data_IF_977343490434
#
_entry.id   IF_977343490434
#
_cell.length_a   1.000
_cell.length_b   1.000
_cell.length_c   1.000
_cell.angle_alpha   90.00
_cell.angle_beta   90.00
_cell.angle_gamma   90.00
#
_symmetry.space_group_name_H-M   'P 1'
#
loop_
_entity.id
_entity.type
_entity.pdbx_description
1 polymer ?
#
# COMPACT_ATOMS: atom_id res chain seq x y z
N UNK A 1 23.03 5.33 3.82
CA UNK A 1 23.40 4.71 2.14
C UNK A 1 22.03 4.75 1.45
N UNK A 2 22.11 5.04 0.14
CA UNK A 2 21.04 5.07 -0.71
C UNK A 2 21.07 3.57 -1.79
N UNK A 3 19.57 3.21 -1.54
CA UNK A 3 19.89 2.01 -2.84
C UNK A 3 19.14 2.53 -4.15
N UNK A 4 20.37 2.43 -5.08
CA UNK A 4 19.30 2.52 -6.87
C UNK A 4 19.53 1.60 -7.01
N UNK A 5 18.38 1.34 -7.84
CA UNK A 5 17.48 0.71 -9.14
C UNK A 5 17.02 0.89 -10.28
N UNK A 6 17.92 0.41 -11.34
CA UNK A 6 17.65 0.78 -12.92
C UNK A 6 17.39 -0.64 -13.14
N UNK A 7 16.38 -1.48 -13.48
CA UNK A 7 16.03 -3.20 -14.04
C UNK A 7 14.82 -2.71 -15.07
N UNK A 8 15.56 -3.77 -15.98
CA UNK A 8 15.08 -3.96 -17.00
C UNK A 8 14.77 -5.53 -17.13
N UNK A 9 13.53 -5.97 -17.35
CA UNK A 9 13.09 -7.50 -17.21
C UNK A 9 12.11 -8.16 -17.72
N UNK A 10 11.70 -8.62 -18.51
CA UNK A 10 11.07 -9.44 -19.84
C UNK A 10 10.63 -10.69 -19.23
N UNK A 11 9.11 -10.63 -18.65
CA UNK A 11 8.73 -11.72 -17.76
C UNK A 11 8.17 -13.30 -18.60
N UNK A 12 6.87 -12.40 -19.35
CA UNK A 12 6.38 -12.87 -21.05
C UNK A 12 6.35 -12.17 -21.94
N UNK A 13 5.38 -12.54 -22.61
CA UNK A 13 5.03 -11.86 -24.10
C UNK A 13 4.47 -10.64 -24.00
N UNK A 14 3.95 -10.83 -23.21
CA UNK A 14 2.88 -9.37 -23.11
C UNK A 14 3.07 -8.43 -21.53
N UNK A 15 4.41 -9.06 -20.82
CA UNK A 15 4.66 -8.11 -19.27
C UNK A 15 6.21 -7.99 -19.30
N UNK A 16 6.67 -6.26 -19.48
CA UNK A 16 8.04 -6.04 -19.12
C UNK A 16 8.33 -5.01 -17.97
N UNK A 17 8.88 -5.48 -17.32
CA UNK A 17 9.81 -4.67 -15.65
C UNK A 17 10.37 -3.40 -16.58
N UNK A 18 10.18 -2.24 -16.53
CA UNK A 18 11.01 -1.04 -16.82
C UNK A 18 11.06 -0.21 -15.26
N UNK A 19 12.18 -0.01 -14.61
CA UNK A 19 11.80 0.67 -13.40
C UNK A 19 13.17 1.45 -12.96
N UNK A 20 12.98 2.70 -12.90
CA UNK A 20 14.31 3.65 -11.91
C UNK A 20 14.51 4.32 -11.52
N UNK A 21 14.34 4.21 -10.34
CA UNK A 21 14.23 4.90 -8.95
C UNK A 21 15.34 4.54 -7.89
N UNK A 22 15.77 5.80 -7.02
CA UNK A 22 16.39 5.81 -6.02
C UNK A 22 15.55 5.61 -4.55
N UNK A 23 15.94 4.69 -3.73
CA UNK A 23 15.55 4.81 -2.31
C UNK A 23 16.55 5.01 -1.11
N UNK A 24 16.10 6.13 -0.64
CA UNK A 24 16.67 6.72 0.57
C UNK A 24 16.76 5.89 2.28
N UNK A 25 17.80 6.34 2.83
CA UNK A 25 17.21 5.48 3.88
C UNK A 25 16.07 5.92 4.77
N UNK A 26 15.45 5.03 5.40
CA UNK A 26 14.16 5.20 5.83
C UNK A 26 12.80 3.87 4.80
N UNK A 27 11.67 4.21 4.82
CA UNK A 27 10.95 3.09 4.45
C UNK A 27 10.04 3.48 2.69
N UNK A 28 10.78 3.34 2.04
CA UNK A 28 10.53 3.25 0.50
C UNK A 28 9.04 2.56 0.32
N UNK A 29 7.85 2.46 -0.18
CA UNK A 29 6.75 1.74 -0.31
C UNK A 29 6.93 1.40 -1.74
N UNK A 30 6.18 0.02 -2.24
CA UNK A 30 6.38 -0.02 -3.08
C UNK A 30 4.78 -0.74 -3.42
N UNK A 31 4.11 0.39 -4.41
CA UNK A 31 2.34 -0.22 -4.20
C UNK A 31 2.21 0.28 -5.37
N UNK A 32 0.75 -0.98 -5.40
CA UNK A 32 0.54 -1.12 -6.83
C UNK A 32 -0.28 -2.75 -7.04
N UNK A 33 -1.22 -2.98 -7.43
CA UNK A 33 -2.11 -4.20 -7.77
C UNK A 33 -1.06 -5.43 -7.87
N UNK A 34 -1.33 -6.37 -7.44
CA UNK A 34 -1.20 -8.14 -7.94
C UNK A 34 -0.52 -8.04 -9.58
N UNK A 35 0.55 -8.29 -9.29
CA UNK A 35 1.39 -8.35 -10.54
C UNK A 35 2.15 -7.54 -11.51
N UNK A 36 1.87 -6.60 -10.66
CA UNK A 36 2.67 -5.19 -11.29
C UNK A 36 4.14 -5.02 -11.28
N UNK A 37 4.62 -5.99 -10.89
CA UNK A 37 6.35 -6.24 -10.49
C UNK A 37 6.91 -5.96 -9.35
N UNK A 38 6.24 -5.50 -8.83
CA UNK A 38 7.33 -5.57 -7.25
C UNK A 38 7.26 -6.66 -6.54
N UNK A 39 7.30 -7.53 -6.18
CA UNK A 39 7.94 -8.78 -5.65
C UNK A 39 9.16 -8.92 -7.23
N UNK A 40 9.15 -8.82 -7.82
CA UNK A 40 10.20 -9.16 -9.14
C UNK A 40 11.58 -8.09 -9.10
N UNK A 41 10.84 -6.97 -8.68
CA UNK A 41 12.16 -5.55 -8.13
C UNK A 41 12.97 -6.08 -6.82
N UNK A 42 12.17 -6.66 -6.00
CA UNK A 42 12.36 -6.78 -4.73
C UNK A 42 13.98 -7.78 -4.85
N UNK A 43 13.44 -8.87 -6.00
CA UNK A 43 13.94 -10.23 -6.46
C UNK A 43 15.39 -10.10 -7.24
N UNK A 44 14.96 -8.73 -7.77
CA UNK A 44 16.23 -8.32 -8.65
C UNK A 44 17.35 -8.03 -7.98
N UNK A 45 16.75 -7.25 -6.77
CA UNK A 45 17.55 -6.40 -6.06
C UNK A 45 18.32 -7.36 -5.42
N UNK A 46 17.69 -8.39 -4.91
CA UNK A 46 18.66 -9.57 -3.72
C UNK A 46 19.38 -10.57 -4.40
N UNK A 47 19.24 -10.42 -5.79
CA UNK A 47 20.15 -11.38 -7.08
C UNK A 47 19.54 -12.98 -6.96
N UNK A 48 18.37 -13.00 -6.77
CA UNK A 48 17.00 -14.38 -7.07
C UNK A 48 16.26 -14.43 -8.10
N UNK A 49 16.47 -13.13 -9.20
CA UNK A 49 16.06 -13.01 -10.28
C UNK A 49 17.35 -11.94 -10.93
N UNK A 50 17.74 -12.60 -12.28
CA UNK A 50 18.45 -11.74 -12.83
C UNK A 50 18.08 -11.00 -13.94
N UNK A 51 18.19 -9.79 -13.59
CA UNK A 51 17.72 -8.83 -14.78
C UNK A 51 18.18 -8.82 -15.77
N UNK A 52 17.41 -8.71 -16.94
CA UNK A 52 18.13 -8.60 -18.72
C UNK A 52 19.14 -7.51 -18.73
N UNK A 53 18.65 -6.41 -18.27
CA UNK A 53 19.40 -5.18 -18.26
C UNK A 53 19.50 -4.17 -17.23
N UNK A 54 20.48 -3.26 -16.80
CA UNK A 54 20.52 -2.52 -15.97
C UNK A 54 21.59 -2.36 -14.58
N UNK A 55 21.17 -1.92 -13.90
CA UNK A 55 22.12 -1.56 -12.39
C UNK A 55 21.92 -1.50 -11.22
N UNK A 56 21.66 -2.24 -10.06
CA UNK A 56 21.41 -2.14 -8.60
C UNK A 56 22.83 -2.23 -7.72
N UNK A 57 22.98 -0.72 -6.94
CA UNK A 57 23.93 -0.25 -5.99
C UNK A 57 23.80 0.45 -5.17
N UNK A 58 24.05 -0.34 -3.84
CA UNK A 58 23.86 0.21 -2.38
C UNK A 58 25.06 1.20 -1.97
N UNK A 59 24.72 2.19 -1.68
CA UNK A 59 25.65 3.36 -2.10
C UNK A 59 27.13 3.44 -3.22
N UNK A 60 28.17 3.09 -2.94
CA UNK A 60 29.09 3.06 -3.71
C UNK A 60 28.97 1.82 -4.57
N UNK A 61 29.01 0.73 -3.53
CA UNK A 61 29.10 -1.03 -4.01
C UNK A 61 27.89 -1.07 -5.20
N UNK A 62 28.43 -1.51 -6.10
CA UNK A 62 27.85 -2.12 -7.37
C UNK A 62 27.25 -3.67 -7.14
N UNK A 63 26.15 -4.26 -7.40
CA UNK A 63 25.54 -5.11 -7.12
C UNK A 63 25.31 -6.22 -8.17
N UNK A 64 24.79 -5.19 -9.16
CA UNK A 64 24.40 -5.78 -10.43
C UNK A 64 25.01 -4.28 -11.33
N UNK A 65 25.52 -4.59 -12.62
CA UNK A 65 25.22 -4.08 -13.59
C UNK A 65 25.87 -4.99 -14.45
N UNK A 66 24.68 -4.55 -15.57
CA UNK A 66 24.24 -5.47 -16.94
C UNK A 66 25.46 -4.87 -18.39
N UNK A 67 26.00 -3.85 -17.97
CA UNK A 67 27.01 -3.08 -19.07
C UNK A 67 28.34 -3.56 -18.72
N UNK A 68 28.86 -3.31 -17.08
CA UNK A 68 30.22 -3.84 -17.01
C UNK A 68 30.47 -5.66 -16.79
N UNK A 69 29.40 -6.36 -16.93
CA UNK A 69 29.17 -7.74 -16.45
C UNK A 69 28.99 -8.18 -14.56
N UNK A 70 28.92 -7.52 -13.88
CA UNK A 70 28.72 -7.13 -12.40
C UNK A 70 27.62 -7.85 -12.40
N UNK A 71 27.61 -9.33 -11.73
CA UNK A 71 26.47 -9.64 -10.89
C UNK A 71 26.90 -10.34 -9.56
N UNK A 72 26.88 -9.62 -8.58
CA UNK A 72 27.23 -10.30 -6.95
C UNK A 72 26.75 -11.05 -6.78
N UNK A 73 27.00 -12.45 -6.10
CA UNK A 73 26.44 -13.32 -5.55
C UNK A 73 25.56 -13.40 -4.50
N UNK A 74 23.79 -14.08 -4.35
CA UNK A 74 23.06 -13.60 -3.46
C UNK A 74 23.58 -13.60 -2.11
N UNK A 75 24.33 -14.56 -1.42
CA UNK A 75 24.98 -14.42 0.01
C UNK A 75 25.73 -13.35 0.41
N UNK A 76 26.18 -12.64 -0.77
CA UNK A 76 27.64 -11.57 -0.63
C UNK A 76 26.75 -10.08 -1.06
N UNK A 77 25.70 -9.91 -1.17
CA UNK A 77 24.59 -8.88 -1.33
C UNK A 77 24.35 -8.10 -0.42
N UNK A 78 25.02 -8.88 1.02
CA UNK A 78 24.49 -8.03 2.18
C UNK A 78 22.95 -7.67 2.63
N UNK A 79 22.15 -8.38 1.85
CA UNK A 79 20.31 -7.58 1.97
C UNK A 79 19.76 -8.48 3.05
N UNK A 80 18.99 -7.80 3.67
CA UNK A 80 18.32 -8.76 4.22
C UNK A 80 16.61 -8.71 3.43
N UNK A 81 16.31 -10.27 3.39
CA UNK A 81 14.97 -9.86 2.48
C UNK A 81 13.79 -11.16 3.71
N UNK A 82 12.82 -10.56 3.71
CA UNK A 82 11.54 -11.43 4.02
C UNK A 82 10.55 -11.84 3.27
N UNK A 83 10.28 -12.34 3.16
CA UNK A 83 9.16 -13.46 1.53
C UNK A 83 7.91 -13.58 2.14
N UNK A 84 6.91 -13.14 1.53
CA UNK A 84 5.33 -13.33 1.89
C UNK A 84 4.97 -14.44 2.35
N UNK A 85 6.06 -15.59 1.75
CA UNK A 85 5.72 -16.85 2.76
C UNK A 85 6.58 -17.22 4.24
N UNK A 86 7.23 -16.04 5.20
CA UNK A 86 8.69 -15.93 5.54
C UNK A 86 9.46 -16.73 5.71
N UNK A 87 9.38 -17.86 5.17
CA UNK A 87 10.59 -19.06 4.76
C UNK A 87 11.14 -19.56 5.46
N UNK A 88 10.83 -19.54 7.15
CA UNK A 88 11.15 -20.06 8.08
C UNK A 88 11.65 -21.27 8.11
N UNK A 89 12.38 -22.52 8.54
CA UNK A 89 13.13 -23.42 8.42
C UNK A 89 12.00 -24.39 9.27
N UNK A 90 11.59 -25.09 9.82
CA UNK A 90 10.12 -25.84 10.46
C UNK A 90 10.72 -26.35 11.54
N UNK A 91 12.04 -27.22 11.06
CA UNK A 91 13.11 -28.36 11.65
C UNK A 91 13.55 -27.65 12.49
N UNK A 92 13.91 -26.32 12.72
CA UNK A 92 15.22 -25.19 13.10
C UNK A 92 14.23 -24.68 14.48
N UNK A 93 14.56 -24.45 15.71
CA UNK A 93 14.09 -23.29 16.61
C UNK A 93 14.23 -21.96 16.12
N UNK A 94 13.15 -20.97 16.75
CA UNK A 94 13.62 -19.88 16.68
C UNK A 94 14.94 -19.04 16.34
N UNK A 95 15.65 -19.87 18.01
CA UNK A 95 16.89 -18.80 18.21
C UNK A 95 18.20 -19.64 16.41
N UNK A 96 17.62 -20.76 16.30
CA UNK A 96 18.46 -21.19 15.05
C UNK A 96 17.83 -20.54 13.78
N UNK A 97 16.57 -20.12 13.47
CA UNK A 97 15.79 -20.00 12.48
C UNK A 97 16.53 -18.28 12.64
N UNK A 98 17.20 -17.72 13.85
CA UNK A 98 17.29 -16.32 13.54
C UNK A 98 19.46 -16.13 13.42
N UNK A 99 19.76 -16.98 14.25
CA UNK A 99 20.78 -17.49 13.82
C UNK A 99 21.70 -18.14 12.57
N UNK A 100 20.70 -18.52 11.63
CA UNK A 100 20.86 -18.93 10.62
C UNK A 100 22.11 -18.14 9.26
N UNK A 101 21.81 -17.48 9.19
CA UNK A 101 23.61 -16.38 8.40
C UNK A 101 24.26 -15.62 9.20
N UNK A 102 23.95 -16.18 10.82
CA UNK A 102 25.52 -15.84 11.72
C UNK A 102 26.81 -17.01 11.86
N UNK A 103 26.47 -18.38 10.90
CA UNK A 103 26.58 -19.63 11.06
C UNK A 103 28.61 -19.22 10.95
N UNK A 104 29.16 -18.37 10.54
CA UNK A 104 30.06 -17.94 10.36
C UNK A 104 30.97 -17.45 11.78
N UNK A 105 30.05 -16.91 12.15
CA UNK A 105 30.71 -16.08 13.58
C UNK A 105 31.10 -17.11 15.13
N UNK A 106 31.91 -16.83 15.61
CA UNK A 106 32.02 -17.25 17.18
C UNK A 106 31.00 -17.38 17.76
N UNK A 107 30.62 -18.99 18.50
CA UNK A 107 29.48 -19.45 18.90
C UNK A 107 28.75 -18.10 19.87
N UNK A 108 29.32 -17.70 21.01
CA UNK A 108 29.31 -16.75 21.90
C UNK A 108 28.71 -15.31 21.30
N UNK A 109 29.50 -14.65 20.36
CA UNK A 109 28.85 -13.95 19.45
C UNK A 109 27.73 -14.05 18.28
N UNK A 110 27.15 -14.84 17.90
CA UNK A 110 25.97 -15.44 17.46
C UNK A 110 24.94 -15.71 18.71
N UNK A 111 25.57 -16.13 19.57
CA UNK A 111 24.95 -16.42 20.95
C UNK A 111 23.99 -14.59 20.68
N UNK A 112 25.21 -13.53 21.19
CA UNK A 112 24.42 -12.70 22.22
C UNK A 112 24.03 -11.51 20.77
N UNK A 113 23.94 -11.98 19.84
CA UNK A 113 23.34 -11.36 18.58
C UNK A 113 22.28 -11.80 17.97
N UNK A 114 21.90 -13.04 18.14
CA UNK A 114 20.63 -13.47 18.58
C UNK A 114 19.39 -13.19 19.35
N UNK A 115 20.19 -13.35 20.88
CA UNK A 115 19.65 -12.35 22.34
C UNK A 115 19.00 -11.15 21.87
N UNK A 116 20.23 -10.28 21.37
CA UNK A 116 19.41 -8.92 20.88
C UNK A 116 18.46 -8.46 19.66
N UNK A 117 18.72 -9.49 18.87
CA UNK A 117 17.63 -9.66 17.93
C UNK A 117 16.15 -9.74 18.55
N UNK A 118 16.37 -11.03 19.43
CA UNK A 118 15.11 -11.82 19.65
C UNK A 118 14.70 -10.35 21.05
N UNK A 119 15.37 -9.79 21.55
CA UNK A 119 14.55 -8.92 22.88
C UNK A 119 14.24 -7.71 21.62
N UNK A 120 15.03 -7.11 20.92
CA UNK A 120 14.77 -6.09 19.70
C UNK A 120 12.76 -6.71 19.10
N UNK A 121 12.46 -7.90 19.07
CA UNK A 121 11.29 -8.16 18.33
C UNK A 121 10.50 -8.68 19.18
N UNK A 122 10.92 -8.45 20.65
CA UNK A 122 9.85 -9.00 21.55
C UNK A 122 9.50 -10.39 21.90
N UNK A 123 10.82 -11.62 21.32
CA UNK A 123 10.63 -12.81 21.39
C UNK A 123 11.04 -13.62 21.89
N UNK A 124 12.02 -13.09 23.55
CA UNK A 124 13.03 -13.77 23.69
C UNK A 124 12.61 -14.83 24.57
N UNK A 125 11.18 -14.58 24.87
CA UNK A 125 11.13 -16.20 25.78
C UNK A 125 10.22 -17.21 24.53
N UNK A 126 10.54 -17.43 23.44
CA UNK A 126 10.40 -18.21 21.99
C UNK A 126 11.28 -18.88 21.93
N UNK A 127 12.57 -18.41 22.26
CA UNK A 127 13.99 -18.99 21.21
C UNK A 127 14.06 -20.31 21.46
N UNK A 128 13.42 -21.31 22.22
CA UNK A 128 13.59 -22.85 22.03
C UNK A 128 12.45 -23.62 21.10
N UNK A 129 11.47 -22.76 20.65
CA UNK A 129 10.45 -23.10 20.14
C UNK A 129 10.51 -23.48 18.76
N UNK A 130 9.74 -24.17 17.80
CA UNK A 130 9.59 -24.36 16.50
C UNK A 130 8.54 -23.44 16.02
N UNK A 131 9.08 -22.77 14.57
CA UNK A 131 7.88 -22.29 14.01
C UNK A 131 6.70 -22.45 14.26
N UNK A 132 5.92 -23.79 14.46
CA UNK A 132 4.91 -24.65 14.44
C UNK A 132 4.06 -24.60 15.94
N UNK A 133 5.24 -23.90 16.53
CA UNK A 133 4.68 -23.63 18.47
C UNK A 133 4.08 -22.52 18.58
N UNK A 134 4.81 -21.36 18.08
CA UNK A 134 4.37 -19.78 17.73
C UNK A 134 3.32 -19.13 16.91
N UNK A 135 2.81 -18.22 17.19
CA UNK A 135 1.65 -17.32 16.25
C UNK A 135 2.51 -16.64 15.19
N UNK A 136 1.34 -16.53 14.32
CA UNK A 136 1.77 -16.07 13.16
C UNK A 136 2.18 -14.69 13.32
N UNK A 137 2.15 -13.68 14.32
CA UNK A 137 2.47 -13.09 14.28
C UNK A 137 4.21 -12.66 15.24
N UNK A 138 4.58 -13.98 15.93
CA UNK A 138 5.75 -14.29 16.50
C UNK A 138 6.47 -15.14 15.22
N UNK A 139 6.15 -16.06 14.25
CA UNK A 139 6.65 -16.14 12.91
C UNK A 139 6.94 -14.82 12.28
N UNK A 140 6.22 -14.16 11.95
CA UNK A 140 6.83 -12.89 11.51
C UNK A 140 8.11 -12.02 12.23
N UNK A 141 7.76 -11.99 13.19
CA UNK A 141 8.79 -11.39 14.28
C UNK A 141 9.93 -11.82 13.97
N UNK A 142 9.88 -13.01 14.00
CA UNK A 142 11.00 -14.31 14.05
C UNK A 142 12.30 -14.04 12.69
N UNK A 143 10.97 -13.93 11.47
CA UNK A 143 11.21 -13.81 10.06
C UNK A 143 12.23 -12.47 10.12
N UNK A 144 11.42 -11.28 10.55
CA UNK A 144 11.97 -9.92 11.22
C UNK A 144 13.70 -9.72 11.79
N UNK A 145 13.48 -10.78 12.58
CA UNK A 145 14.89 -11.25 13.86
C UNK A 145 15.76 -11.32 12.65
N UNK A 146 15.70 -12.78 12.11
CA UNK A 146 16.53 -13.24 11.16
C UNK A 146 16.96 -12.60 10.06
N UNK A 147 16.21 -11.55 8.97
CA UNK A 147 16.60 -10.79 8.42
C UNK A 147 17.47 -9.66 8.57
N UNK A 148 17.30 -9.13 9.93
CA UNK A 148 18.24 -7.82 10.56
C UNK A 148 19.51 -8.36 11.26
N UNK A 149 19.30 -9.69 11.96
CA UNK A 149 20.67 -10.40 12.75
C UNK A 149 22.07 -10.27 11.97
N UNK A 150 21.84 -10.14 10.56
CA UNK A 150 22.94 -10.18 9.74
C UNK A 150 23.85 -8.69 9.53
N UNK A 151 22.69 -7.54 9.97
CA UNK A 151 23.02 -5.92 10.19
C UNK A 151 23.55 -5.87 8.56
N UNK A 152 22.65 -6.02 7.79
CA UNK A 152 22.24 -5.83 6.36
C UNK A 152 22.23 -4.57 5.57
N UNK A 153 22.75 -4.07 4.56
CA UNK A 153 22.57 -3.03 3.90
C UNK A 153 21.58 -2.07 3.50
N UNK A 154 20.61 -3.44 3.16
CA UNK A 154 19.09 -2.47 2.87
C UNK A 154 18.49 -4.26 3.07
N UNK A 155 17.05 -3.84 3.72
CA UNK A 155 15.97 -4.61 3.80
C UNK A 155 14.99 -4.58 2.87
N UNK A 156 14.42 -5.88 2.27
CA UNK A 156 13.54 -6.26 1.47
C UNK A 156 12.77 -6.88 2.48
N UNK A 157 11.42 -6.60 1.78
CA UNK A 157 9.67 -6.73 2.49
C UNK A 157 8.67 -6.74 1.97
N UNK A 158 8.34 -8.35 1.46
CA UNK A 158 7.21 -8.50 0.82
C UNK A 158 6.14 -9.44 1.03
N UNK A 159 5.09 -8.21 1.21
CA UNK A 159 3.83 -8.05 1.88
C UNK A 159 4.20 -8.93 3.20
N UNK A 160 4.67 -8.10 3.97
CA UNK A 160 5.30 -8.91 5.49
C UNK A 160 4.67 -8.70 6.20
N UNK A 161 3.03 -8.19 6.24
CA UNK A 161 2.08 -8.27 7.54
C UNK A 161 0.83 -8.48 6.83
N UNK A 162 0.75 -9.22 5.28
CA UNK A 162 -0.48 -9.39 4.84
C UNK A 162 -1.53 -10.65 5.58
N UNK A 163 -0.97 -11.72 6.57
CA UNK A 163 -1.67 -12.20 6.62
C UNK A 163 -2.15 -12.17 8.20
N UNK A 164 -1.76 -11.00 9.01
CA UNK A 164 -2.22 -10.90 10.24
C UNK A 164 -2.97 -9.78 10.59
N UNK A 165 -3.42 -9.94 11.69
CA UNK A 165 -4.50 -8.91 12.03
C UNK A 165 -4.06 -7.50 12.85
N UNK A 166 -5.08 -6.40 12.35
CA UNK A 166 -4.63 -5.13 12.84
C UNK A 166 -3.61 -5.02 13.71
N UNK A 167 -3.93 -5.50 15.09
CA UNK A 167 -3.39 -5.12 16.59
C UNK A 167 -1.89 -5.31 16.57
N UNK A 168 -2.23 -6.65 15.78
CA UNK A 168 -0.44 -7.24 15.70
C UNK A 168 0.34 -6.25 14.43
N UNK A 169 -0.05 -6.59 13.66
CA UNK A 169 0.79 -5.62 12.53
C UNK A 169 0.92 -4.32 13.08
N UNK A 170 0.02 -3.24 13.67
CA UNK A 170 0.10 -1.99 14.27
C UNK A 170 1.58 -2.27 15.31
N UNK A 171 1.44 -3.33 16.28
CA UNK A 171 2.94 -3.63 16.82
C UNK A 171 4.40 -3.16 16.22
N UNK A 172 3.98 -4.57 14.77
CA UNK A 172 5.28 -4.91 14.14
C UNK A 172 5.47 -3.70 13.10
N UNK A 173 4.81 -2.98 12.43
CA UNK A 173 4.86 -1.50 12.12
C UNK A 173 5.69 -0.85 13.29
N UNK A 174 5.33 -0.59 14.41
CA UNK A 174 6.12 -0.08 15.33
C UNK A 174 7.28 -0.04 15.70
N UNK A 175 7.60 -1.27 15.48
CA UNK A 175 9.13 -1.97 16.35
C UNK A 175 9.77 -2.08 14.94
N UNK A 176 9.77 -2.02 13.74
CA UNK A 176 10.27 -1.40 12.78
C UNK A 176 10.68 -0.66 12.44
N UNK A 177 10.00 0.67 12.82
CA UNK A 177 10.11 2.32 12.64
C UNK A 177 11.19 2.74 13.57
N UNK A 178 11.19 2.08 15.17
CA UNK A 178 11.86 2.06 16.21
C UNK A 178 13.41 1.66 15.67
N UNK A 179 13.34 -0.10 14.97
CA UNK A 179 14.48 -0.33 14.65
C UNK A 179 15.04 0.16 13.31
N UNK A 180 14.54 1.07 12.36
CA UNK A 180 15.20 1.53 11.51
C UNK A 180 15.35 3.17 11.87
N UNK A 181 15.20 3.81 12.69
CA UNK A 181 15.37 4.97 13.18
C UNK A 181 16.62 5.40 13.78
N UNK A 182 17.28 4.03 14.24
CA UNK A 182 18.37 4.22 14.50
C UNK A 182 19.43 3.60 13.73
N UNK A 183 19.13 2.98 12.63
CA UNK A 183 19.95 2.25 11.65
C UNK A 183 19.96 2.90 10.15
N UNK A 184 19.41 3.78 10.55
CA UNK A 184 18.78 4.52 9.01
C UNK A 184 19.24 3.75 7.83
N UNK A 185 18.45 2.63 7.45
CA UNK A 185 18.33 1.89 6.38
C UNK A 185 17.75 2.29 5.39
N UNK A 186 18.05 1.97 3.86
CA UNK A 186 16.88 1.36 2.79
C UNK A 186 16.33 0.46 2.92
N UNK A 187 14.91 0.48 3.35
CA UNK A 187 13.45 -0.89 3.47
C UNK A 187 12.97 -0.14 2.10
N UNK A 188 12.86 -1.46 1.52
CA UNK A 188 12.05 -1.46 0.41
C UNK A 188 10.70 -2.43 0.73
N UNK A 189 9.70 -2.40 1.09
CA UNK A 189 8.62 -2.52 1.60
C UNK A 189 7.14 -2.55 0.36
N UNK A 190 7.03 -3.84 -0.17
CA UNK A 190 5.80 -4.32 -0.80
C UNK A 190 4.23 -4.27 -0.01
N UNK A 191 3.86 -3.53 -0.98
CA UNK A 191 2.28 -3.44 -0.02
C UNK A 191 1.19 -3.10 -0.90
N UNK A 192 0.10 -3.66 -0.68
CA UNK A 192 -1.13 -3.48 -1.32
C UNK A 192 -2.12 -2.58 -0.09
N UNK A 193 -1.74 -2.33 1.28
CA UNK A 193 -2.32 -2.12 2.21
C UNK A 193 -1.83 -0.35 2.16
N UNK A 194 -3.19 0.56 2.14
CA UNK A 194 -2.80 2.06 2.64
C UNK A 194 -2.68 2.51 3.70
N UNK A 195 -3.20 1.36 4.54
CA UNK A 195 -2.70 1.78 6.43
C UNK A 195 -0.99 1.77 6.29
N UNK A 196 -0.69 0.63 5.99
CA UNK A 196 1.26 0.24 6.12
C UNK A 196 1.33 1.27 5.16
N UNK A 197 1.30 1.79 4.33
CA UNK A 197 2.06 2.71 3.21
C UNK A 197 1.80 4.23 3.77
N UNK A 198 0.71 4.72 4.73
CA UNK A 198 0.89 5.83 5.40
C UNK A 198 1.25 5.67 6.65
N UNK A 199 1.18 4.46 7.63
CA UNK A 199 1.94 4.20 8.63
C UNK A 199 3.17 4.15 8.50
N UNK A 200 4.03 4.01 7.82
CA UNK A 200 5.46 3.44 7.57
C UNK A 200 6.20 3.93 6.38
N UNK A 201 5.66 4.34 5.27
CA UNK A 201 6.08 4.80 4.14
C UNK A 201 6.56 6.65 4.30
N UNK A 202 8.05 6.49 4.27
CA UNK A 202 8.44 7.98 3.72
C UNK A 202 8.21 8.10 2.56
N UNK A 203 8.98 7.13 1.23
CA UNK A 203 8.11 7.42 0.10
C UNK A 203 7.30 6.89 -0.17
N UNK A 204 6.55 6.58 -1.77
CA UNK A 204 5.82 5.76 -2.02
C UNK A 204 6.00 6.32 -3.28
N UNK A 205 6.54 4.81 -4.19
CA UNK A 205 6.52 4.53 -5.56
C UNK A 205 5.07 3.39 -6.25
N UNK A 206 4.50 3.98 -6.71
CA UNK A 206 3.79 3.64 -7.75
C UNK A 206 3.54 2.82 -8.86
N UNK A 207 3.72 1.20 -8.83
CA UNK A 207 3.41 0.44 -10.01
C UNK A 207 2.46 0.42 -10.86
N UNK A 208 2.39 0.09 -11.92
CA UNK A 208 2.03 -0.31 -12.71
C UNK A 208 2.20 -0.97 -14.19
N UNK A 209 1.46 -2.35 -14.56
CA UNK A 209 1.91 -2.71 -15.72
C UNK A 209 3.80 -2.87 -16.20
N UNK A 210 4.22 -2.75 -14.62
CA UNK A 210 6.23 -3.33 -14.43
C UNK A 210 6.31 -1.68 -14.87
N UNK A 211 6.13 -0.72 -14.68
CA UNK A 211 6.76 0.88 -14.86
C UNK A 211 6.03 1.48 -13.81
N UNK A 212 6.84 2.33 -13.59
CA UNK A 212 6.42 3.32 -12.43
C UNK A 212 5.19 4.81 -13.02
N UNK A 213 4.46 4.84 -12.37
CA UNK A 213 3.51 5.88 -12.76
C UNK A 213 3.13 7.24 -11.88
N UNK A 214 3.68 6.93 -10.49
CA UNK A 214 3.94 7.58 -9.75
C UNK A 214 4.83 7.82 -8.41
N UNK A 215 5.43 8.72 -8.24
CA UNK A 215 6.36 8.98 -6.91
C UNK A 215 6.29 10.22 -6.05
N UNK A 216 6.05 9.76 -4.51
CA UNK A 216 5.99 11.06 -3.55
C UNK A 216 5.94 10.33 -2.44
N UNK A 217 5.66 10.95 -1.86
CA UNK A 217 5.13 10.79 0.16
C UNK A 217 3.81 9.87 -0.23
N UNK A 218 3.43 9.48 0.51
CA UNK A 218 2.17 8.66 0.60
C UNK A 218 1.18 9.29 -0.02
N UNK A 219 0.89 10.69 0.78
CA UNK A 219 -0.20 11.51 1.00
C UNK A 219 -0.52 12.26 -0.52
N UNK A 220 0.89 12.23 -1.17
CA UNK A 220 1.14 12.77 -2.68
C UNK A 220 0.34 12.12 -3.53
N UNK A 221 0.55 11.22 -3.74
CA UNK A 221 0.41 9.80 -3.89
C UNK A 221 -0.77 9.08 -3.97
N UNK A 222 -1.22 8.94 -3.21
CA UNK A 222 -2.05 7.58 -2.84
C UNK A 222 -3.38 9.22 -2.45
N UNK A 223 -3.32 10.18 -2.31
CA UNK A 223 -5.00 11.17 -2.35
C UNK A 223 -4.91 12.00 -3.17
N UNK A 224 -4.37 11.64 -4.38
CA UNK A 224 -4.26 11.96 -5.77
C UNK A 224 -5.12 11.39 -7.09
N UNK A 225 -6.60 11.95 -7.06
CA UNK A 225 -7.36 11.39 -7.92
C UNK A 225 -6.80 11.42 -9.53
N UNK A 226 -5.98 12.31 -9.95
CA UNK A 226 -5.72 11.99 -11.25
C UNK A 226 -4.87 10.88 -12.07
N UNK A 227 -4.78 9.87 -10.85
CA UNK A 227 -3.75 8.59 -11.56
C UNK A 227 -4.59 7.40 -11.64
N UNK A 228 -5.71 7.52 -12.18
CA UNK A 228 -7.29 7.10 -12.10
C UNK A 228 -6.90 5.35 -11.64
N UNK A 229 -5.97 4.98 -12.52
CA UNK A 229 -5.60 2.96 -12.15
C UNK A 229 -5.35 3.14 -10.52
N UNK A 230 -4.36 3.91 -10.22
CA UNK A 230 -4.21 4.11 -8.63
C UNK A 230 -5.26 4.40 -7.69
N UNK A 231 -6.28 5.08 -8.17
CA UNK A 231 -7.52 5.67 -7.50
C UNK A 231 -8.48 4.80 -7.19
N UNK A 232 -8.58 3.57 -7.75
CA UNK A 232 -9.24 2.33 -7.60
C UNK A 232 -8.67 1.92 -6.48
N UNK A 233 -6.98 0.87 -6.37
CA UNK A 233 -6.13 0.53 -5.58
C UNK A 233 -6.44 1.60 -4.31
N UNK A 234 -6.32 3.25 -4.30
CA UNK A 234 -6.27 4.10 -3.11
C UNK A 234 -8.04 3.77 -2.69
N UNK A 235 -8.38 3.20 -3.16
CA UNK A 235 -9.93 3.09 -2.58
C UNK A 235 -10.94 3.98 -2.79
N UNK A 236 -10.72 4.59 -3.76
CA UNK A 236 -11.96 5.37 -4.34
C UNK A 236 -12.47 4.56 -5.72
N UNK A 237 -13.54 4.04 -5.24
CA UNK A 237 -14.54 3.37 -5.98
C UNK A 237 -15.54 4.14 -6.71
N UNK A 238 -15.83 5.41 -6.65
CA UNK A 238 -16.10 6.34 -7.63
C UNK A 238 -15.39 7.43 -8.36
N UNK A 239 -15.34 7.28 -9.59
CA UNK A 239 -14.62 8.13 -9.96
C UNK A 239 -15.12 8.58 -11.30
N UNK A 240 -15.09 9.90 -11.39
CA UNK A 240 -16.14 10.42 -12.36
C UNK A 240 -15.48 11.85 -13.23
N UNK A 241 -15.17 11.73 -14.17
CA UNK A 241 -14.81 12.90 -15.33
C UNK A 241 -16.22 13.97 -14.98
N UNK A 242 -15.42 15.23 -14.81
CA UNK A 242 -17.01 16.12 -14.14
C UNK A 242 -16.17 17.38 -15.08
N UNK A 243 -17.02 18.50 -15.07
CA UNK A 243 -17.05 20.30 -15.48
C UNK A 243 -17.07 21.15 -14.19
N UNK A 244 -16.54 22.02 -14.29
CA UNK A 244 -16.55 22.88 -12.90
C UNK A 244 -17.91 24.30 -13.62
N UNK A 245 -18.41 24.18 -13.13
CA UNK A 245 -19.40 24.96 -13.59
C UNK A 245 -19.87 26.53 -12.98
N UNK A 246 -19.18 26.25 -11.42
CA UNK A 246 -18.92 27.43 -10.57
C UNK A 246 -18.21 27.67 -9.45
N UNK A 247 -17.75 28.54 -9.15
CA UNK A 247 -16.96 28.72 -7.74
C UNK A 247 -17.63 29.18 -6.75
N UNK A 248 -17.40 29.23 -5.81
CA UNK A 248 -17.79 29.71 -4.35
C UNK A 248 -16.87 30.11 -3.50
N UNK A 249 -16.14 31.11 -3.96
CA UNK A 249 -15.01 31.52 -3.41
C UNK A 249 -14.86 31.60 -1.72
N UNK A 250 -15.99 32.81 -1.25
CA UNK A 250 -16.43 32.37 -0.05
C UNK A 250 -16.85 31.47 1.06
N UNK A 251 -17.38 30.59 -0.03
CA UNK A 251 -17.30 29.10 0.65
C UNK A 251 -16.68 27.83 0.87
N UNK A 252 -15.56 28.34 0.42
CA UNK A 252 -14.64 27.16 -0.05
C UNK A 252 -14.74 26.23 -0.80
N UNK A 253 -15.55 26.46 -2.06
CA UNK A 253 -16.20 25.24 -2.46
C UNK A 253 -16.15 25.47 -4.07
N UNK A 254 -16.66 24.75 -4.69
CA UNK A 254 -16.59 24.82 -6.72
C UNK A 254 -17.89 23.44 -6.89
N UNK A 255 -18.96 24.01 -7.56
CA UNK A 255 -19.58 23.25 -8.23
C UNK A 255 -19.22 22.71 -9.16
N UNK A 256 -19.90 21.25 -9.84
CA UNK A 256 -19.15 20.58 -10.89
C UNK A 256 -20.20 19.68 -11.66
N UNK A 257 -20.81 19.45 -12.79
CA UNK A 257 -21.43 18.63 -13.37
C UNK A 257 -20.77 17.48 -13.89
N UNK A 258 -21.20 16.33 -13.58
CA UNK A 258 -20.90 14.59 -14.04
C UNK A 258 -21.17 14.78 -15.07
N UNK A 259 -19.78 14.22 -16.48
CA UNK A 259 -19.80 14.44 -17.76
C UNK A 259 -20.84 13.19 -17.83
N UNK A 260 -21.72 13.34 -18.57
CA UNK A 260 -22.95 12.59 -19.05
C UNK A 260 -24.22 12.51 -18.25
N UNK A 261 -24.19 13.35 -17.17
CA UNK A 261 -25.24 13.30 -16.54
C UNK A 261 -25.92 14.42 -16.19
N UNK A 262 -27.31 14.51 -14.99
CA UNK A 262 -27.40 15.90 -14.70
C UNK A 262 -26.66 16.39 -13.11
N UNK A 263 -26.11 15.22 -12.89
CA UNK A 263 -25.84 15.22 -11.22
C UNK A 263 -24.59 16.29 -10.88
N UNK A 264 -24.92 17.09 -10.03
CA UNK A 264 -24.13 18.41 -9.53
C UNK A 264 -23.48 18.14 -7.86
N UNK A 265 -22.21 17.93 -8.12
CA UNK A 265 -21.68 17.71 -6.83
C UNK A 265 -21.18 19.18 -6.31
N UNK A 266 -20.74 19.31 -4.95
CA UNK A 266 -20.26 20.52 -4.42
C UNK A 266 -18.57 20.06 -3.59
N UNK A 267 -17.61 20.57 -4.55
CA UNK A 267 -16.62 20.09 -4.49
C UNK A 267 -15.54 20.54 -3.38
N UNK A 268 -14.36 20.64 -2.69
CA UNK A 268 -13.82 21.58 -2.38
C UNK A 268 -13.12 22.59 -3.26
N UNK A 269 -12.42 23.94 -2.95
CA UNK A 269 -12.04 25.18 -3.82
C UNK A 269 -11.22 24.68 -3.98
N UNK A 270 -10.61 24.50 -5.56
CA UNK A 270 -9.18 24.44 -6.21
C UNK A 270 -9.07 25.49 -7.06
N UNK A 271 -7.65 24.91 -8.16
CA UNK A 271 -7.21 25.95 -8.56
C UNK A 271 -8.15 25.94 -10.11
N UNK A 272 -8.66 25.33 -10.07
CA UNK A 272 -9.55 25.03 -11.63
C UNK A 272 -10.54 26.32 -11.98
N UNK A 273 -10.49 26.77 -12.71
CA UNK A 273 -11.25 28.09 -13.36
C UNK A 273 -13.20 27.05 -13.69
N UNK A 274 -13.98 28.21 -13.88
CA UNK A 274 -15.32 27.31 -14.41
C UNK A 274 -14.90 27.24 -16.08
N UNK A 275 -15.53 26.05 -16.54
CA UNK A 275 -15.18 25.70 -18.00
C UNK A 275 -14.40 24.59 -17.75
N UNK A 276 -13.98 24.67 -16.70
CA UNK A 276 -12.39 23.67 -16.45
C UNK A 276 -12.84 21.94 -16.44
N UNK A 277 -12.45 21.29 -17.21
CA UNK A 277 -12.60 19.56 -17.10
C UNK A 277 -11.97 19.37 -15.64
N UNK A 278 -12.04 18.30 -14.57
CA UNK A 278 -12.10 17.77 -14.01
C UNK A 278 -11.74 16.53 -13.28
N UNK A 279 -11.46 15.53 -12.60
CA UNK A 279 -11.32 14.40 -12.37
C UNK A 279 -12.03 14.64 -11.01
N UNK A 280 -13.07 13.65 -10.12
CA UNK A 280 -14.11 13.74 -9.26
C UNK A 280 -13.26 12.12 -8.61
N UNK A 281 -13.06 12.31 -7.44
CA UNK A 281 -12.70 10.58 -6.65
C UNK A 281 -13.65 10.54 -5.20
N UNK A 282 -14.86 9.64 -5.11
CA UNK A 282 -15.26 9.45 -4.08
C UNK A 282 -14.64 8.16 -3.16
N UNK A 283 -14.54 8.05 -2.06
CA UNK A 283 -14.47 6.36 -1.35
C UNK A 283 -15.76 6.23 -1.05
N UNK A 284 -16.21 4.80 -1.70
CA UNK A 284 -17.69 3.97 -1.32
C UNK A 284 -17.94 4.08 0.27
N UNK A 285 -16.70 4.05 1.24
CA UNK A 285 -17.30 4.15 2.27
C UNK A 285 -17.23 5.43 3.23
N UNK A 286 -17.41 6.54 2.48
CA UNK A 286 -17.07 8.22 2.72
C UNK A 286 -18.61 8.44 2.03
N UNK A 287 -19.51 8.00 1.48
CA UNK A 287 -20.82 8.24 0.88
C UNK A 287 -22.05 7.30 2.22
N UNK A 288 -22.41 8.45 2.93
CA UNK A 288 -23.79 7.77 3.96
C UNK A 288 -24.93 7.66 3.18
N UNK A 289 -25.80 6.83 3.71
CA UNK A 289 -27.16 6.45 2.90
C UNK A 289 -27.97 6.58 4.16
N UNK A 290 -29.23 7.21 4.21
CA UNK A 290 -30.59 7.99 4.17
C UNK A 290 -32.03 7.22 3.85
N UNK A 291 -32.94 6.78 4.55
CA UNK A 291 -34.41 6.17 4.12
C UNK A 291 -34.84 7.64 3.79
N UNK A 292 -34.88 8.77 3.94
CA UNK A 292 -35.62 9.78 3.80
C UNK A 292 -34.13 11.04 3.78
N UNK A 293 -34.83 12.17 2.98
CA UNK A 293 -34.28 13.51 2.77
C UNK A 293 -33.57 13.73 4.31
N UNK A 294 -32.26 14.05 4.50
CA UNK A 294 -31.67 14.48 6.04
C UNK A 294 -31.62 15.83 5.92
N UNK A 295 -31.90 16.59 7.16
CA UNK A 295 -31.52 18.18 7.19
C UNK A 295 -30.62 18.35 8.19
N UNK A 296 -30.61 19.40 8.15
CA UNK A 296 -29.08 20.30 9.70
C UNK A 296 -27.93 19.67 9.60
N UNK A 297 -27.24 19.20 8.32
CA UNK A 297 -26.44 18.68 8.15
C UNK A 297 -25.03 19.50 7.91
N UNK A 298 -24.01 19.27 7.49
CA UNK A 298 -22.71 20.06 6.96
C UNK A 298 -22.37 19.31 5.58
N UNK A 299 -23.19 18.34 5.33
CA UNK A 299 -22.77 17.86 3.97
C UNK A 299 -23.39 18.47 3.04
N UNK A 300 -22.84 18.36 1.94
CA UNK A 300 -23.47 19.51 1.02
C UNK A 300 -24.19 19.27 -0.49
N UNK A 301 -23.88 17.76 -0.35
CA UNK A 301 -24.35 16.86 -1.65
C UNK A 301 -25.31 15.90 -0.60
N UNK A 302 -26.40 16.21 -1.03
CA UNK A 302 -27.60 15.32 -0.32
C UNK A 302 -28.36 14.97 -1.83
N UNK A 303 -28.25 13.34 -2.23
CA UNK A 303 -28.97 13.13 -3.40
C UNK A 303 -29.41 12.40 -3.43
N UNK A 304 -30.86 12.39 -3.85
CA UNK A 304 -31.88 11.28 -4.22
C UNK A 304 -31.32 9.96 -5.39
N UNK A 305 -31.20 8.83 -4.38
CA UNK A 305 -30.99 7.85 -5.49
C UNK A 305 -32.24 6.88 -5.19
N UNK A 306 -31.84 5.55 -5.95
CA UNK A 306 -32.48 3.65 -5.92
C UNK A 306 -31.77 3.58 -5.67
N UNK A 307 -31.68 1.82 -4.75
CA UNK A 307 -30.64 0.89 -4.86
C UNK A 307 -30.85 -0.08 -6.03
N UNK A 308 -29.77 0.17 -7.22
CA UNK A 308 -29.90 -0.67 -7.85
C UNK A 308 -28.98 -2.37 -7.88
N UNK A 309 -28.19 -2.27 -7.26
CA UNK A 309 -27.49 -3.35 -6.65
C UNK A 309 -27.62 -3.80 -5.06
N UNK A 310 -27.27 -4.74 -4.44
CA UNK A 310 -26.75 -4.73 -3.24
C UNK A 310 -26.29 -6.46 -2.81
N UNK A 311 -24.73 -6.74 -2.55
CA UNK A 311 -24.28 -7.48 -2.32
C UNK A 311 -23.54 -7.86 -1.04
N UNK A 312 -23.52 -8.73 -0.38
CA UNK A 312 -22.27 -9.24 0.69
C UNK A 312 -20.64 -9.61 -0.07
N UNK A 313 -19.93 -8.32 0.59
CA UNK A 313 -18.50 -8.65 -0.37
C UNK A 313 -17.62 -9.09 0.90
N UNK A 314 -17.71 -10.66 1.55
CA UNK A 314 -16.63 -10.99 2.99
C UNK A 314 -17.15 -10.15 4.18
N UNK A 315 -16.75 -9.08 4.61
CA UNK A 315 -17.68 -8.65 5.96
C UNK A 315 -18.17 -6.90 5.91
N UNK A 316 -18.35 -6.44 4.51
CA UNK A 316 -19.00 -5.36 3.90
C UNK A 316 -20.24 -5.91 2.85
N UNK A 317 -21.06 -5.07 3.34
CA UNK A 317 -22.32 -5.12 1.98
C UNK A 317 -21.77 -3.51 0.95
N UNK A 318 -21.90 -3.89 -0.21
CA UNK A 318 -21.28 -3.09 -1.53
C UNK A 318 -23.00 -3.14 -2.02
N UNK A 319 -23.40 -1.76 -2.20
CA UNK A 319 -24.34 -1.38 -2.73
C UNK A 319 -23.89 -0.64 -4.14
N UNK A 320 -24.77 -0.37 -5.32
CA UNK A 320 -24.88 0.38 -6.19
C UNK A 320 -26.35 0.92 -6.11
N UNK A 321 -25.81 2.46 -6.14
CA UNK A 321 -26.86 3.56 -5.85
C UNK A 321 -27.07 3.97 -7.31
N UNK A 322 -28.46 4.19 -7.93
CA UNK A 322 -28.31 5.02 -9.07
C UNK A 322 -28.95 6.19 -8.48
N UNK A 323 -28.37 7.43 -8.96
CA UNK A 323 -28.99 8.74 -8.69
C UNK A 323 -29.01 9.82 -9.77
N UNK A 324 -30.05 10.20 -10.10
CA UNK A 324 -29.75 10.89 -11.66
C UNK A 324 -29.06 10.35 -13.24
N UNK A 325 -28.55 9.39 -13.18
CA UNK A 325 -28.04 8.67 -13.90
C UNK A 325 -27.13 8.42 -13.87
N UNK A 326 -26.13 8.81 -12.51
CA UNK A 326 -25.21 8.87 -12.06
C UNK A 326 -24.83 7.24 -11.12
N UNK A 327 -24.04 6.00 -11.44
CA UNK A 327 -23.88 4.96 -10.35
C UNK A 327 -23.00 5.29 -9.44
N UNK A 328 -23.91 5.11 -8.20
CA UNK A 328 -22.51 5.66 -6.64
C UNK A 328 -22.35 4.19 -6.63
N UNK A 329 -20.99 3.55 -5.91
CA UNK A 329 -20.72 2.47 -5.06
C UNK A 329 -20.52 2.73 -3.53
N UNK A 330 -20.91 2.08 -3.25
CA UNK A 330 -21.33 2.57 -1.36
C UNK A 330 -21.20 1.40 -0.60
N UNK A 331 -20.52 1.59 0.55
CA UNK A 331 -19.99 0.62 1.47
C UNK A 331 -20.14 0.78 2.38
N UNK A 332 -21.53 -0.37 3.50
CA UNK A 332 -22.04 -0.44 4.60
C UNK A 332 -21.49 -1.44 5.14
N UNK A 333 -21.75 -1.28 6.99
CA UNK A 333 -21.98 -2.34 7.50
C UNK A 333 -23.04 -3.49 7.24
N UNK A 334 -23.18 -4.38 7.48
CA UNK A 334 -24.47 -5.48 6.97
C UNK A 334 -25.29 -4.75 8.47
N UNK A 335 -25.15 -4.55 9.72
CA UNK A 335 -26.34 -3.60 10.47
C UNK A 335 -26.92 -2.69 9.63
N UNK A 336 -26.20 -1.67 9.50
CA UNK A 336 -26.55 -0.56 8.33
C UNK A 336 -27.09 -0.68 6.80
N UNK A 337 -27.22 -1.87 6.14
CA UNK A 337 -27.88 -1.87 5.52
C UNK A 337 -29.08 -3.07 5.64
N UNK A 338 -29.09 -3.90 6.61
CA UNK A 338 -30.32 -4.09 7.58
C UNK A 338 -31.13 -2.80 7.98
N UNK A 339 -30.61 -1.71 8.36
CA UNK A 339 -31.41 -0.87 9.15
C UNK A 339 -32.24 -0.01 8.17
N UNK A 340 -31.58 0.07 6.99
CA UNK A 340 -32.03 0.56 5.75
C UNK A 340 -32.77 -0.15 5.02
N UNK A 341 -32.85 -1.63 5.16
CA UNK A 341 -33.71 -2.55 4.62
C UNK A 341 -33.39 -2.54 3.32
N UNK A 342 -31.92 -2.51 2.50
CA UNK A 342 -31.46 -2.35 1.52
C UNK A 342 -31.43 -3.62 0.30
N UNK A 343 -31.95 -3.08 -0.62
CA UNK A 343 -33.15 -4.61 -2.07
C UNK A 343 -33.02 -3.44 -3.02
N UNK A 344 -33.02 -3.89 -4.32
CA UNK A 344 -33.02 -3.38 -5.51
C UNK A 344 -34.22 -2.67 -5.39
N UNK A 345 -34.60 -1.78 -5.60
CA UNK A 345 -35.51 -0.44 -5.87
C UNK A 345 -35.91 0.24 -4.64
N UNK A 346 -35.01 0.00 -3.78
CA UNK A 346 -35.20 1.30 -2.66
C UNK A 346 -34.86 2.74 -2.83
N UNK A 347 -35.75 3.54 -2.92
CA UNK A 347 -35.68 4.62 -2.18
C UNK A 347 -34.44 5.07 -1.65
N UNK A 348 -33.30 5.63 -1.47
CA UNK A 348 -32.64 6.02 -0.87
C UNK A 348 -32.00 7.73 -0.74
N UNK A 349 -31.57 8.01 0.22
CA UNK A 349 -30.80 9.33 0.09
C UNK A 349 -29.13 9.40 0.29
N UNK A 350 -28.21 9.61 -0.68
CA UNK A 350 -26.42 10.01 -0.47
C UNK A 350 -26.37 10.77 0.07
N UNK A 351 -25.45 10.83 1.17
CA UNK A 351 -24.74 11.96 1.94
C UNK A 351 -23.29 11.74 1.72
N UNK A 352 -22.68 13.13 1.01
CA UNK A 352 -21.71 13.18 0.64
C UNK A 352 -21.06 14.51 1.11
N UNK A 353 -19.78 14.14 2.26
CA UNK A 353 -19.39 15.63 2.56
C UNK A 353 -18.51 16.25 1.43
N UNK A 354 -18.65 17.34 1.30
CA UNK A 354 -17.44 18.23 -0.16
C UNK A 354 -16.02 17.95 0.13
N UNK A 355 -15.65 17.49 1.99
CA UNK A 355 -14.20 17.30 1.47
C UNK A 355 -14.18 15.68 1.56
N UNK A 356 -14.94 14.93 1.21
CA UNK A 356 -14.92 13.49 0.65
C UNK A 356 -14.41 13.52 -0.68
N UNK A 357 -15.00 14.31 -1.13
CA UNK A 357 -14.87 14.61 -3.17
C UNK A 357 -13.34 15.06 -3.11
N UNK A 358 -12.69 14.53 -3.48
CA UNK A 358 -11.01 14.24 -4.10
C UNK A 358 -11.13 15.03 -6.00
N UNK A 359 -10.55 16.05 -6.10
CA UNK A 359 -10.27 17.02 -7.14
C UNK A 359 -9.37 16.44 -7.81
N UNK A 360 -8.99 16.70 -8.97
CA UNK A 360 -7.85 16.57 -9.85
C UNK A 360 -8.17 17.28 -11.25
N UNK A 361 -6.92 18.04 -11.68
CA UNK A 361 -7.51 18.41 -13.18
C UNK A 361 -7.16 17.20 -13.70
N UNK A 362 -8.24 17.04 -14.59
CA UNK A 362 -8.69 16.39 -15.82
C UNK A 362 -7.36 16.50 -16.72
#
# INVERSE_FOLDING_TARGET
MTLAVLLTKQLNAGFALEVSFRAEPGVTILFGASGSGKTTILRGVAGLTRPDRGRVAIGDRVLFDSQTGVDVAVPERHVGYVFQQLALFPHMSVAQNIGYGLAALPRDERRARVAAAAESFHISGLLERRPDQVSGGERQRTALARALVTDPSALLLDEPLSALDYAIQRQIMDDLRRWNETRRLPVLYVTHSHREAFALGDRLIALEHGRIVASGSPHEVLDHPALAPLAALAGFENLFDATVTARHDRAGTMTCLLTGTSTELEVPLGVAAAGTAIRVAIRAGDILLADREPAGLSARNVLPGAVAECAMQGATVVAAIDASGTRFTVHLTPGGADTLELRPGRAVWLVIKTYSCRVAAG
#
